data_IF_419988646739
#
_entry.id   IF_419988646739
#
_cell.length_a   1.000
_cell.length_b   1.000
_cell.length_c   1.000
_cell.angle_alpha   90.00
_cell.angle_beta   90.00
_cell.angle_gamma   90.00
#
_symmetry.space_group_name_H-M   'P 1'
#
loop_
_entity.id
_entity.type
_entity.pdbx_description
1 polymer ?
#
# COMPACT_ATOMS: atom_id res chain seq x y z
N UNK A 1 -5.56 2.09 -12.42
CA UNK A 1 -5.24 0.58 -12.02
C UNK A 1 -4.87 0.00 -13.69
N UNK A 2 -6.55 -0.17 -13.69
CA UNK A 2 -6.96 -0.83 -14.65
C UNK A 2 -6.16 -0.36 -16.14
N UNK A 3 -5.93 -1.19 -17.30
CA UNK A 3 -5.73 -1.31 -18.70
C UNK A 3 -6.61 -1.38 -20.01
N UNK A 4 -7.30 -0.64 -20.12
CA UNK A 4 -9.15 -0.39 -20.84
C UNK A 4 -8.13 0.21 -22.45
N UNK A 5 -9.40 -0.73 -23.07
CA UNK A 5 -9.72 -0.37 -24.69
C UNK A 5 -10.31 0.68 -24.74
N UNK A 6 -9.82 1.45 -25.14
CA UNK A 6 -10.69 3.24 -25.69
C UNK A 6 -11.08 3.23 -27.23
N UNK A 7 -12.47 3.63 -27.37
CA UNK A 7 -13.02 3.88 -28.29
C UNK A 7 -13.30 5.41 -28.83
N UNK A 8 -13.38 6.18 -29.43
CA UNK A 8 -13.74 7.34 -29.93
C UNK A 8 -14.97 7.46 -30.82
N UNK A 9 -16.03 8.34 -30.08
CA UNK A 9 -17.11 8.71 -30.62
C UNK A 9 -16.98 9.66 -31.87
N UNK A 10 -18.17 9.46 -32.92
CA UNK A 10 -18.05 10.04 -34.09
C UNK A 10 -19.08 11.40 -33.75
N UNK A 11 -19.53 11.80 -32.86
CA UNK A 11 -20.31 12.74 -32.41
C UNK A 11 -19.92 14.11 -32.72
N UNK A 12 -20.42 14.69 -33.82
CA UNK A 12 -19.98 16.15 -34.20
C UNK A 12 -19.95 17.21 -33.00
N UNK A 13 -18.45 17.53 -32.62
CA UNK A 13 -17.72 18.42 -31.92
C UNK A 13 -17.34 18.18 -30.75
N UNK A 14 -17.51 16.81 -30.14
CA UNK A 14 -16.70 16.71 -29.18
C UNK A 14 -16.31 15.62 -29.52
N UNK A 15 -14.58 15.67 -28.79
CA UNK A 15 -13.83 14.62 -28.86
C UNK A 15 -13.96 13.57 -27.62
N UNK A 16 -15.42 12.41 -27.69
CA UNK A 16 -15.46 11.60 -26.42
C UNK A 16 -14.75 10.73 -26.60
N UNK A 17 -14.58 9.84 -26.14
CA UNK A 17 -14.11 8.17 -25.91
C UNK A 17 -14.78 7.59 -24.89
N UNK A 18 -15.24 6.39 -25.38
CA UNK A 18 -15.55 5.18 -24.36
C UNK A 18 -14.54 4.14 -23.99
N UNK A 19 -14.18 3.36 -22.85
CA UNK A 19 -14.06 2.40 -22.45
C UNK A 19 -14.66 0.92 -22.46
N UNK A 20 -14.56 0.45 -23.50
CA UNK A 20 -15.07 -0.86 -24.39
C UNK A 20 -15.03 -1.87 -23.71
N UNK A 21 -13.60 -1.46 -23.34
CA UNK A 21 -12.92 -3.34 -22.75
C UNK A 21 -12.26 -2.85 -22.07
N UNK A 22 -11.39 -4.07 -20.70
CA UNK A 22 -10.97 -3.90 -19.51
C UNK A 22 -9.66 -5.31 -19.89
N UNK A 23 -8.42 -4.84 -19.88
CA UNK A 23 -7.44 -6.18 -20.68
C UNK A 23 -7.30 -6.60 -19.02
N UNK A 24 -6.76 -7.86 -19.21
CA UNK A 24 -6.17 -8.90 -18.15
C UNK A 24 -5.26 -7.88 -17.13
N UNK A 25 -5.55 -8.10 -16.04
CA UNK A 25 -4.72 -7.67 -14.70
C UNK A 25 -3.25 -8.36 -14.82
N UNK A 26 -2.60 -8.09 -14.26
CA UNK A 26 -1.10 -8.35 -13.77
C UNK A 26 -1.34 -8.96 -12.41
N UNK A 27 -2.44 -8.52 -11.69
CA UNK A 27 -2.25 -8.38 -10.00
C UNK A 27 -3.79 -7.66 -9.90
N UNK A 28 -4.46 -8.05 -9.02
CA UNK A 28 -5.70 -7.01 -8.16
C UNK A 28 -5.20 -7.35 -6.79
N UNK A 29 -5.59 -6.34 -5.97
CA UNK A 29 -5.97 -5.98 -4.22
C UNK A 29 -7.15 -6.33 -4.23
N UNK A 30 -7.26 -7.49 -3.27
CA UNK A 30 -9.34 -7.61 -3.47
C UNK A 30 -9.74 -7.35 -1.90
N UNK A 31 -10.98 -7.21 -1.57
CA UNK A 31 -11.58 -6.89 -0.50
C UNK A 31 -12.98 -8.17 -0.46
N UNK A 32 -12.89 -8.84 0.55
CA UNK A 32 -14.06 -9.63 1.03
C UNK A 32 -14.69 -8.75 1.41
N UNK A 33 -16.36 -8.87 1.14
CA UNK A 33 -17.31 -8.17 1.99
C UNK A 33 -18.15 -9.05 2.40
N UNK A 34 -18.07 -9.06 4.07
CA UNK A 34 -18.67 -10.27 5.12
C UNK A 34 -19.79 -10.14 5.11
N UNK A 35 -20.94 -9.13 4.60
CA UNK A 35 -22.23 -9.61 4.33
C UNK A 35 -22.85 -9.98 2.84
N UNK A 36 -21.78 -9.66 2.06
CA UNK A 36 -22.49 -10.38 0.66
C UNK A 36 -21.80 -11.87 0.44
N UNK A 37 -22.68 -12.81 0.35
CA UNK A 37 -21.57 -14.06 -0.76
C UNK A 37 -20.97 -13.69 -2.32
N UNK A 38 -21.03 -12.63 -2.48
CA UNK A 38 -20.58 -11.83 -3.48
C UNK A 38 -19.10 -11.89 -4.09
N UNK A 39 -18.60 -12.09 -5.12
CA UNK A 39 -17.45 -11.92 -5.72
C UNK A 39 -16.23 -10.61 -4.88
N UNK A 40 -15.21 -11.40 -4.71
CA UNK A 40 -14.18 -10.43 -4.26
C UNK A 40 -14.29 -9.16 -5.05
N UNK A 41 -14.39 -7.90 -4.33
CA UNK A 41 -14.59 -6.32 -4.82
C UNK A 41 -13.12 -6.13 -5.28
N UNK A 42 -12.53 -5.72 -6.42
CA UNK A 42 -11.33 -5.44 -6.76
C UNK A 42 -11.21 -3.78 -6.25
N UNK A 43 -10.18 -3.43 -5.60
CA UNK A 43 -9.75 -2.10 -4.76
C UNK A 43 -8.92 -1.49 -5.72
N UNK A 44 -7.70 -2.45 -6.35
CA UNK A 44 -6.38 -1.83 -7.30
C UNK A 44 -6.51 -2.98 -7.62
N UNK A 45 -6.03 -2.56 -9.23
CA UNK A 45 -5.23 -3.49 -10.18
C UNK A 45 -4.01 -3.05 -10.45
N UNK A 46 -2.99 -4.25 -11.32
CA UNK A 46 -1.80 -3.82 -11.81
C UNK A 46 -0.61 -2.85 -11.26
N UNK A 47 -0.70 -3.36 -9.45
CA UNK A 47 0.06 -2.97 -8.97
C UNK A 47 1.78 -3.38 -8.98
N UNK A 48 2.95 -2.37 -8.49
CA UNK A 48 3.82 -3.17 -8.51
C UNK A 48 4.35 -3.19 -7.06
N UNK A 49 4.13 -2.17 -5.95
CA UNK A 49 4.50 -2.20 -5.01
C UNK A 49 3.10 -1.78 -4.12
N UNK A 50 3.08 -2.76 -3.12
CA UNK A 50 1.88 -2.06 -1.92
C UNK A 50 2.80 -2.16 -0.69
N UNK A 51 2.44 -0.63 -0.27
CA UNK A 51 3.22 0.09 1.29
C UNK A 51 2.27 0.14 2.14
N UNK A 52 2.62 -0.74 2.94
CA UNK A 52 1.99 -1.05 4.39
C UNK A 52 2.54 0.41 5.65
N UNK A 53 1.77 1.41 5.59
CA UNK A 53 2.51 2.45 6.45
C UNK A 53 1.45 2.10 7.53
N UNK A 54 2.34 2.10 9.18
CA UNK A 54 2.16 2.14 9.98
C UNK A 54 3.14 3.28 11.02
N UNK A 55 2.22 3.69 11.88
CA UNK A 55 3.29 4.73 12.67
C UNK A 55 3.32 4.06 14.53
N UNK A 56 3.81 4.82 15.30
CA UNK A 56 4.22 4.55 16.84
C UNK A 56 2.91 5.13 17.41
N UNK A 57 2.18 5.86 17.20
CA UNK A 57 1.13 6.04 17.85
C UNK A 57 -0.45 6.42 16.39
N UNK A 58 -1.62 6.15 16.94
CA UNK A 58 -1.84 5.69 18.12
C UNK A 58 -2.26 3.86 17.51
N UNK A 59 -1.32 3.18 18.21
CA UNK A 59 -0.87 1.96 17.80
C UNK A 59 -0.94 1.12 16.90
N UNK A 60 0.66 0.74 16.88
CA UNK A 60 0.82 -0.44 15.61
C UNK A 60 0.42 -1.19 15.16
N UNK A 61 -0.66 -1.11 14.57
CA UNK A 61 -2.28 -2.52 13.48
C UNK A 61 -1.26 -3.24 12.88
N UNK A 62 -0.98 -4.40 14.03
CA UNK A 62 -0.05 -5.65 13.16
C UNK A 62 -1.17 -6.77 12.74
N UNK A 63 -1.97 -6.88 13.19
CA UNK A 63 -3.07 -7.30 12.57
C UNK A 63 -3.70 -7.18 11.21
N UNK A 64 -3.47 -5.96 10.87
CA UNK A 64 -3.77 -5.34 9.55
C UNK A 64 -2.69 -5.52 8.83
N UNK A 65 -1.40 -5.75 8.63
CA UNK A 65 -0.13 -5.80 8.38
C UNK A 65 -0.19 -7.15 7.62
N UNK A 66 -0.33 -7.88 8.75
CA UNK A 66 -0.62 -9.33 8.61
C UNK A 66 -1.61 -9.94 7.38
N UNK A 67 -2.89 -9.28 7.95
CA UNK A 67 -3.47 -9.26 6.64
C UNK A 67 -3.61 -8.97 5.02
N UNK A 68 -2.88 -7.80 4.99
CA UNK A 68 -2.42 -7.45 3.76
C UNK A 68 -1.17 -7.89 3.03
N UNK A 69 -0.31 -8.12 3.84
CA UNK A 69 0.54 -9.06 3.47
C UNK A 69 0.62 -10.11 2.89
N UNK A 70 -0.81 -10.79 3.59
CA UNK A 70 -1.19 -12.61 2.85
C UNK A 70 -2.21 -12.40 1.63
N UNK A 71 -2.83 -10.82 1.82
CA UNK A 71 -3.35 -10.62 0.72
C UNK A 71 -2.40 -10.39 -0.80
N UNK A 72 -1.42 -9.71 -0.44
CA UNK A 72 -0.53 -9.12 -1.54
C UNK A 72 0.26 -9.99 -1.89
N UNK A 73 0.80 -10.95 -0.99
CA UNK A 73 1.72 -13.00 -1.65
C UNK A 73 0.52 -13.16 -2.15
N UNK A 74 -0.69 -13.86 -2.19
CA UNK A 74 -1.80 -14.56 -2.35
C UNK A 74 -2.14 -13.96 -3.91
N UNK A 75 -2.04 -12.55 -4.09
CA UNK A 75 -1.73 -11.77 -5.51
C UNK A 75 -0.49 -11.71 -6.29
N UNK A 76 0.64 -12.11 -5.95
CA UNK A 76 1.82 -12.45 -6.47
C UNK A 76 1.90 -10.57 -6.12
N UNK A 77 1.60 -9.73 -5.36
CA UNK A 77 2.02 -8.14 -5.38
C UNK A 77 3.10 -8.48 -4.41
N UNK A 78 4.27 -8.06 -4.46
CA UNK A 78 4.93 -6.84 -3.76
C UNK A 78 4.94 -6.03 -2.33
N UNK A 79 5.57 -6.21 -1.56
CA UNK A 79 4.77 -5.39 -0.26
C UNK A 79 6.14 -4.66 0.47
N UNK A 80 5.96 -3.54 1.05
CA UNK A 80 6.90 -3.37 1.73
C UNK A 80 6.21 -2.40 3.41
N UNK A 81 6.95 -2.59 4.40
CA UNK A 81 6.46 -1.58 5.71
C UNK A 81 6.98 -0.61 6.29
N UNK A 82 6.09 0.57 6.32
CA UNK A 82 6.65 1.80 6.78
C UNK A 82 6.62 2.15 7.95
N UNK A 83 6.93 2.04 8.77
CA UNK A 83 6.75 3.02 10.50
C UNK A 83 6.65 4.51 10.18
N UNK A 84 6.08 5.32 10.17
CA UNK A 84 5.92 6.61 10.16
C UNK A 84 5.73 7.58 11.45
N UNK A 85 6.01 8.60 11.23
CA UNK A 85 5.94 9.48 12.46
C UNK A 85 7.11 8.92 13.64
N UNK A 86 8.43 8.84 13.15
CA UNK A 86 9.13 8.32 13.68
C UNK A 86 10.11 9.55 14.92
N UNK A 87 9.40 10.68 14.43
CA UNK A 87 9.57 12.07 15.59
C UNK A 87 8.71 12.23 16.88
N UNK A 88 7.50 11.36 16.90
CA UNK A 88 7.24 11.48 18.00
C UNK A 88 7.01 10.72 19.09
N UNK A 89 8.26 9.65 18.95
CA UNK A 89 8.61 8.88 19.86
C UNK A 89 10.08 8.41 19.91
N UNK A 90 10.78 9.42 20.83
CA UNK A 90 12.45 9.37 20.66
C UNK A 90 12.85 8.04 20.92
N UNK A 91 14.03 8.10 20.17
CA UNK A 91 15.16 6.87 19.29
C UNK A 91 15.67 6.54 21.25
N UNK A 92 15.31 4.92 21.27
CA UNK A 92 15.68 4.43 22.39
C UNK A 92 14.81 3.92 23.46
N UNK A 93 13.58 4.68 23.72
CA UNK A 93 12.51 4.97 24.55
C UNK A 93 12.03 3.29 24.17
N UNK A 94 11.38 2.99 25.74
CA UNK A 94 11.19 1.89 25.52
C UNK A 94 9.83 1.45 24.31
N UNK A 95 9.10 2.54 23.86
CA UNK A 95 7.75 2.12 23.11
C UNK A 95 8.32 2.31 21.62
N UNK A 96 9.91 2.91 21.67
CA UNK A 96 10.32 2.75 19.70
C UNK A 96 11.27 1.28 20.02
N UNK A 97 11.60 0.78 21.14
CA UNK A 97 12.17 -0.36 20.75
C UNK A 97 10.92 -1.17 20.66
N UNK A 98 10.08 -1.43 21.35
CA UNK A 98 8.73 -2.11 21.18
C UNK A 98 8.62 -2.17 19.96
N UNK A 99 8.24 -1.25 19.00
CA UNK A 99 7.60 -1.02 17.75
C UNK A 99 8.60 -1.66 16.79
N UNK A 100 10.00 -1.16 16.77
CA UNK A 100 10.81 -2.16 16.10
C UNK A 100 11.38 -3.13 16.28
N UNK A 101 11.35 -4.22 17.53
CA UNK A 101 11.16 -5.55 17.50
C UNK A 101 10.07 -5.70 17.14
N UNK A 102 9.30 -6.07 17.28
CA UNK A 102 7.59 -6.16 16.28
C UNK A 102 8.07 -5.98 14.45
N UNK A 103 8.71 -4.80 14.46
CA UNK A 103 9.03 -4.36 12.77
C UNK A 103 9.97 -5.49 12.36
N UNK A 104 11.08 -6.17 13.02
CA UNK A 104 11.89 -7.01 13.42
C UNK A 104 11.53 -8.37 12.27
N UNK A 105 10.58 -8.88 13.11
CA UNK A 105 10.35 -9.96 12.46
C UNK A 105 9.30 -9.91 10.77
N UNK A 106 9.23 -8.81 10.11
CA UNK A 106 8.91 -8.65 8.61
C UNK A 106 9.89 -8.74 7.84
N UNK A 107 11.02 -8.16 8.63
CA UNK A 107 12.83 -7.90 8.13
C UNK A 107 12.78 -9.31 7.82
N UNK A 108 12.68 -9.65 8.86
CA UNK A 108 13.35 -11.37 9.30
C UNK A 108 12.95 -12.44 7.77
N UNK A 109 11.59 -12.44 7.45
CA UNK A 109 10.78 -12.85 6.58
C UNK A 109 11.03 -12.49 5.22
N UNK A 110 11.72 -11.39 5.17
CA UNK A 110 12.04 -10.83 4.02
C UNK A 110 11.18 -9.38 3.22
N UNK A 111 10.29 -8.82 4.08
CA UNK A 111 9.82 -7.44 3.87
C UNK A 111 10.83 -6.44 4.07
N UNK A 112 10.79 -5.12 2.79
CA UNK A 112 11.60 -4.11 2.99
C UNK A 112 10.92 -3.89 3.95
N UNK A 113 11.68 -3.05 5.36
CA UNK A 113 10.93 -2.27 6.05
C UNK A 113 11.65 -1.02 6.12
N UNK A 114 11.07 0.44 6.26
CA UNK A 114 11.78 1.52 6.73
C UNK A 114 10.80 2.35 7.88
N UNK A 115 11.87 2.80 8.10
CA UNK A 115 11.46 3.88 9.04
C UNK A 115 11.47 5.39 8.73
N UNK A 116 10.27 5.94 8.91
CA UNK A 116 10.39 7.63 8.10
C UNK A 116 9.59 8.57 9.32
N UNK A 117 10.41 9.98 8.74
CA UNK A 117 8.89 11.17 9.53
C UNK A 117 8.62 11.76 8.13
N UNK A 118 7.11 11.97 7.82
CA UNK A 118 7.12 12.95 6.88
C UNK A 118 7.26 14.39 7.56
N UNK A 119 7.84 14.65 8.90
CA UNK A 119 7.49 16.06 9.60
C UNK A 119 8.83 16.44 9.04
N UNK A 120 9.62 15.45 10.04
CA UNK A 120 11.27 15.70 10.04
C UNK A 120 11.66 15.32 8.25
N UNK A 121 11.17 15.12 7.77
CA UNK A 121 11.95 14.65 6.11
C UNK A 121 12.78 13.03 6.42
N UNK A 122 13.17 12.93 8.14
CA UNK A 122 13.98 11.40 7.96
C UNK A 122 13.17 10.25 6.88
N UNK A 123 14.01 9.52 6.60
CA UNK A 123 13.85 8.22 5.73
C UNK A 123 13.19 8.40 4.45
N UNK A 124 12.90 9.80 4.17
CA UNK A 124 12.12 10.18 2.71
C UNK A 124 12.40 10.02 2.07
N UNK A 125 14.23 10.14 1.59
CA UNK A 125 14.52 9.60 0.43
C UNK A 125 14.65 7.95 0.09
N UNK A 126 14.69 7.23 1.38
CA UNK A 126 14.97 5.81 1.18
C UNK A 126 13.09 5.24 0.68
N UNK A 127 12.52 5.98 0.95
CA UNK A 127 10.95 5.81 0.82
C UNK A 127 10.51 6.25 -1.11
N UNK A 128 11.11 7.16 -1.50
CA UNK A 128 11.24 7.59 -2.41
C UNK A 128 11.78 6.79 -3.91
N UNK A 129 12.60 6.27 -3.29
CA UNK A 129 13.96 5.38 -4.19
C UNK A 129 13.06 4.57 -4.48
N UNK A 130 12.25 3.57 -3.09
CA UNK A 130 11.23 2.92 -3.07
C UNK A 130 10.28 3.02 -3.90
N UNK A 131 9.43 4.24 -4.03
CA UNK A 131 8.39 4.55 -4.93
C UNK A 131 8.44 4.35 -6.22
N UNK A 132 9.83 5.02 -6.55
CA UNK A 132 10.31 5.45 -8.12
C UNK A 132 9.88 4.34 -9.09
N UNK A 133 9.53 4.98 -10.20
CA UNK A 133 9.12 4.56 -11.54
C UNK A 133 8.35 2.96 -11.14
N UNK A 134 7.46 3.03 -9.79
CA UNK A 134 6.58 1.84 -9.36
C UNK A 134 4.95 2.34 -9.45
N UNK A 135 4.27 1.75 -10.16
CA UNK A 135 2.73 2.38 -9.44
C UNK A 135 2.45 1.24 -7.92
N UNK A 136 2.53 2.61 -6.86
CA UNK A 136 2.49 1.31 -5.59
C UNK A 136 1.27 2.51 -4.93
N UNK A 137 0.63 1.35 -4.14
CA UNK A 137 -0.62 1.55 -3.43
C UNK A 137 -0.15 2.08 -2.30
N UNK A 138 -0.85 3.14 -1.17
CA UNK A 138 -0.07 3.36 0.32
C UNK A 138 -1.60 2.93 0.63
N UNK A 139 -1.44 2.16 1.97
CA UNK A 139 -2.40 0.91 2.64
C UNK A 139 -2.36 1.16 4.83
N UNK A 140 -3.04 1.46 5.09
CA UNK A 140 -2.69 1.96 6.51
C UNK A 140 -3.94 2.62 7.05
N UNK A 141 -4.27 2.73 8.44
CA UNK A 141 -5.46 3.19 9.24
C UNK A 141 -5.69 4.36 8.95
N UNK A 142 -6.18 4.82 9.39
CA UNK A 142 -6.80 6.51 9.55
C UNK A 142 -5.52 7.20 10.22
N UNK A 143 -5.00 8.24 10.15
CA UNK A 143 -4.25 9.15 10.95
C UNK A 143 -2.73 8.53 10.77
N UNK A 144 -2.12 7.03 10.42
CA UNK A 144 -1.00 6.95 9.95
C UNK A 144 0.47 7.65 9.23
N UNK A 145 -0.91 8.57 8.51
CA UNK A 145 0.28 9.57 7.50
C UNK A 145 1.16 8.57 6.09
N UNK A 146 -0.37 8.26 5.83
CA UNK A 146 -0.13 7.90 4.61
C UNK A 146 0.03 9.03 3.36
#
# INVERSE_FOLDING_TARGET
GDVVRLEWGEAAGSAEAFAVDILPRRNALLRRNPSIRAKPQVLCANLDLAVLVVSVAPNFAEAMVDRVLVSCHAQGLNAAVVLNKIDLVPKGSREREEVEARLSVYEQIGYPVLQTSAISGEGMDKLRELLTGRISILIGNSGVGK
#
